data_IF_519087183037
#
_entry.id   IF_519087183037
#
_cell.length_a   1.000
_cell.length_b   1.000
_cell.length_c   1.000
_cell.angle_alpha   90.00
_cell.angle_beta   90.00
_cell.angle_gamma   90.00
#
_symmetry.space_group_name_H-M   'P 1'
#
loop_
_entity.id
_entity.type
_entity.pdbx_description
1 polymer ?
#
# COMPACT_ATOMS: atom_id res chain seq x y z
N UNK A 1 -22.52 32.10 -6.96
CA UNK A 1 -22.86 30.07 -7.22
C UNK A 1 -22.40 29.72 -5.93
N UNK A 2 -23.35 28.82 -5.58
CA UNK A 2 -22.97 27.67 -4.34
C UNK A 2 -22.05 26.99 -4.78
N UNK A 3 -21.08 27.07 -3.73
CA UNK A 3 -19.95 26.03 -3.78
C UNK A 3 -20.23 24.78 -3.68
N UNK A 4 -20.31 24.11 -4.44
CA UNK A 4 -20.80 22.41 -4.19
C UNK A 4 -19.51 22.38 -3.75
N UNK A 5 -19.25 22.20 -2.16
CA UNK A 5 -18.53 21.41 -1.05
C UNK A 5 -19.02 19.81 -0.98
N UNK A 6 -18.10 19.30 -1.25
CA UNK A 6 -18.24 17.81 -0.71
C UNK A 6 -18.42 17.85 0.75
N UNK A 7 -18.99 16.96 1.42
CA UNK A 7 -18.90 16.33 3.01
C UNK A 7 -17.70 16.65 3.29
N UNK A 8 -17.59 17.09 4.55
CA UNK A 8 -16.12 17.41 4.83
C UNK A 8 -15.67 16.01 5.92
N UNK A 9 -14.90 15.11 4.69
CA UNK A 9 -14.51 13.70 5.03
C UNK A 9 -12.86 13.40 4.73
N UNK A 10 -12.26 12.40 5.42
CA UNK A 10 -10.67 12.22 4.65
C UNK A 10 -11.13 11.81 3.60
N UNK A 11 -11.83 10.80 2.79
CA UNK A 11 -12.28 10.50 1.54
C UNK A 11 -12.26 11.59 0.85
N UNK A 12 -12.83 13.32 0.86
CA UNK A 12 -13.10 13.86 0.06
C UNK A 12 -12.39 15.23 0.44
N UNK A 13 -10.89 15.38 1.34
CA UNK A 13 -10.72 16.56 2.04
C UNK A 13 -8.79 16.59 1.86
N UNK A 14 -8.42 15.10 1.42
CA UNK A 14 -7.12 15.15 1.03
C UNK A 14 -6.54 14.89 -0.29
N UNK A 15 -7.29 15.37 -1.29
CA UNK A 15 -6.76 15.20 -2.49
C UNK A 15 -6.16 16.39 -2.74
N UNK A 16 -4.85 16.53 -3.36
CA UNK A 16 -3.72 17.01 -3.92
C UNK A 16 -3.59 17.05 -5.26
N UNK A 17 -2.62 17.80 -6.03
CA UNK A 17 -2.19 17.45 -7.49
C UNK A 17 -1.44 16.43 -7.33
N UNK A 18 -0.33 16.47 -6.85
CA UNK A 18 0.47 15.51 -5.53
C UNK A 18 -0.13 14.90 -4.92
N UNK A 19 -0.47 13.43 -5.50
CA UNK A 19 -1.27 13.03 -4.84
C UNK A 19 -0.89 12.39 -3.20
N UNK A 20 -0.10 12.60 -2.69
CA UNK A 20 1.62 12.26 -2.17
C UNK A 20 0.94 13.16 -0.79
N UNK A 21 1.44 14.49 -1.21
CA UNK A 21 1.29 15.83 0.58
C UNK A 21 -0.24 15.76 0.87
N UNK A 22 -1.16 14.65 0.29
CA UNK A 22 -2.42 14.84 1.23
C UNK A 22 -2.51 13.60 2.10
N UNK A 23 -2.23 12.77 1.54
CA UNK A 23 -1.53 11.21 2.40
C UNK A 23 -1.01 11.71 3.17
N UNK A 24 0.54 12.25 3.42
CA UNK A 24 1.69 12.64 3.88
C UNK A 24 1.02 13.35 5.46
N UNK A 25 0.34 14.44 5.10
CA UNK A 25 -0.86 15.16 5.84
C UNK A 25 -1.40 14.32 7.19
N UNK A 26 -2.24 13.69 6.49
CA UNK A 26 -2.84 12.68 7.29
C UNK A 26 -2.02 11.56 8.35
N UNK A 27 -0.97 10.96 7.63
CA UNK A 27 -0.13 9.92 8.48
C UNK A 27 0.76 11.12 9.49
N UNK A 28 1.05 11.60 9.34
CA UNK A 28 2.03 12.85 10.35
C UNK A 28 1.07 13.09 11.31
N UNK A 29 -0.21 13.84 11.09
CA UNK A 29 -1.29 13.57 12.17
C UNK A 29 -1.56 11.86 12.88
N UNK A 30 -1.40 11.17 12.11
CA UNK A 30 -1.84 9.87 13.02
C UNK A 30 -0.25 9.09 13.59
N UNK A 31 0.47 9.57 13.20
CA UNK A 31 1.84 9.32 14.07
C UNK A 31 1.88 10.31 14.90
N UNK A 32 1.71 12.00 14.76
CA UNK A 32 1.03 12.51 16.29
C UNK A 32 0.79 11.82 17.11
N UNK A 33 -0.61 11.10 17.03
CA UNK A 33 -1.59 10.36 17.67
C UNK A 33 -0.84 9.39 18.50
N UNK A 34 0.14 8.66 17.85
CA UNK A 34 0.82 7.65 18.31
C UNK A 34 1.63 8.07 19.64
N UNK A 35 2.43 9.23 19.43
CA UNK A 35 2.92 9.51 19.93
C UNK A 35 2.30 10.09 21.56
N UNK A 36 0.76 10.56 21.23
CA UNK A 36 0.14 11.14 22.21
C UNK A 36 -0.61 9.87 23.25
N UNK A 37 -0.92 9.15 22.32
CA UNK A 37 -1.03 7.94 23.12
C UNK A 37 -0.13 7.40 24.64
N UNK A 38 1.18 7.69 23.77
CA UNK A 38 2.87 6.84 24.52
C UNK A 38 2.13 8.29 26.21
N UNK A 39 2.24 9.11 25.57
CA UNK A 39 2.02 10.33 26.98
C UNK A 39 0.92 9.93 27.91
N UNK A 40 -0.41 9.69 27.61
CA UNK A 40 -1.32 9.41 28.10
C UNK A 40 -0.97 7.97 28.82
N UNK A 41 -0.41 6.94 28.27
CA UNK A 41 -0.21 6.02 28.99
C UNK A 41 1.18 5.95 30.32
N UNK A 42 1.37 7.23 29.95
CA UNK A 42 2.71 7.20 31.20
C UNK A 42 1.70 8.32 31.92
N UNK A 43 1.55 9.40 31.51
CA UNK A 43 0.14 10.16 32.75
C UNK A 43 -0.38 8.70 33.44
N UNK A 44 -1.21 7.98 33.00
CA UNK A 44 -2.05 6.90 33.69
C UNK A 44 -1.07 6.45 34.70
N UNK A 45 0.19 5.90 34.34
CA UNK A 45 1.20 4.91 35.16
C UNK A 45 1.52 5.41 36.50
N UNK A 46 1.98 7.42 35.98
CA UNK A 46 2.35 8.18 36.65
C UNK A 46 1.08 8.41 37.98
N UNK A 47 0.04 8.50 37.40
CA UNK A 47 -1.39 8.82 38.80
C UNK A 47 -1.01 7.45 39.66
N UNK A 48 -1.00 6.40 38.67
CA UNK A 48 -1.40 5.05 39.90
C UNK A 48 -0.01 5.12 40.51
N UNK A 49 1.44 5.09 40.16
CA UNK A 49 2.17 5.21 40.84
C UNK A 49 2.03 6.41 42.61
N UNK A 50 1.84 7.66 42.45
CA UNK A 50 0.95 8.75 43.08
C UNK A 50 0.08 8.17 43.60
N UNK A 51 -0.74 7.58 43.68
CA UNK A 51 -2.02 6.63 43.97
C UNK A 51 -2.00 5.53 45.42
N UNK A 52 -0.51 4.57 44.75
CA UNK A 52 0.77 3.50 45.50
C UNK A 52 0.89 4.37 46.55
N UNK A 53 1.71 5.24 46.31
CA UNK A 53 2.18 6.67 47.33
C UNK A 53 1.16 6.81 48.44
N UNK A 54 0.33 6.92 48.19
CA UNK A 54 -0.79 7.59 49.40
C UNK A 54 -0.74 6.46 49.77
N UNK A 55 -1.30 5.32 49.40
CA UNK A 55 -1.42 4.18 49.95
C UNK A 55 -0.56 3.45 51.06
N UNK A 56 0.76 3.62 50.33
CA UNK A 56 1.46 3.46 51.64
C UNK A 56 1.60 4.00 52.68
N UNK A 57 1.94 5.35 52.62
CA UNK A 57 1.80 6.25 53.66
C UNK A 57 0.86 6.65 54.51
N UNK A 58 -0.42 6.52 54.09
CA UNK A 58 -1.51 6.04 55.05
C UNK A 58 -1.73 4.51 56.09
N UNK A 59 -1.18 3.33 55.03
CA UNK A 59 -0.26 2.12 55.51
C UNK A 59 0.24 2.16 56.99
N UNK A 60 1.40 3.05 56.80
CA UNK A 60 2.36 2.94 57.72
C UNK A 60 1.57 3.65 58.89
N UNK A 61 1.22 3.19 60.24
CA UNK A 61 1.07 4.01 61.44
C UNK A 61 2.25 4.74 62.09
N UNK A 62 2.06 5.82 62.62
CA UNK A 62 3.04 6.44 63.11
C UNK A 62 3.91 5.93 64.27
N UNK A 63 5.40 5.19 63.82
CA UNK A 63 5.95 4.40 65.24
C UNK A 63 6.24 5.44 66.55
N UNK A 64 6.15 4.69 67.29
CA UNK A 64 5.80 4.66 68.38
C UNK A 64 5.19 4.15 69.72
N UNK A 65 5.37 3.67 70.87
CA UNK A 65 4.56 3.58 72.32
C UNK A 65 3.52 5.13 72.36
N UNK A 66 2.41 4.72 72.12
CA UNK A 66 0.94 5.49 71.77
C UNK A 66 0.91 6.04 73.79
N UNK A 67 1.46 7.24 74.07
CA UNK A 67 1.30 7.91 75.04
C UNK A 67 -0.34 7.84 75.59
N UNK A 68 -0.94 7.46 74.66
CA UNK A 68 -2.42 7.01 74.74
C UNK A 68 -2.76 5.69 75.37
N UNK A 69 -1.40 4.72 75.30
CA UNK A 69 -1.82 3.38 75.94
C UNK A 69 -1.44 3.67 77.13
N UNK A 70 -0.73 4.42 77.72
CA UNK A 70 -0.76 4.78 79.68
C UNK A 70 -1.70 5.46 80.46
N UNK A 71 -3.02 5.66 79.31
CA UNK A 71 -4.35 6.66 79.92
C UNK A 71 -5.53 5.48 80.16
N UNK A 72 -6.26 5.97 81.21
CA UNK A 72 -7.03 5.23 81.53
C UNK A 72 -8.69 5.27 80.95
N UNK A 73 -8.26 6.78 79.99
CA UNK A 73 -8.83 7.60 79.16
C UNK A 73 -10.10 7.27 77.83
N UNK A 74 -10.75 5.84 77.91
CA UNK A 74 -12.04 5.50 77.32
C UNK A 74 -11.94 5.77 75.40
N UNK A 75 -12.79 7.04 76.04
CA UNK A 75 -13.28 7.98 74.73
C UNK A 75 -12.82 8.37 73.68
N UNK A 76 -11.87 9.33 74.24
CA UNK A 76 -10.56 9.57 73.48
C UNK A 76 -9.82 8.46 72.76
N UNK A 77 -9.31 7.73 73.55
CA UNK A 77 -7.81 5.71 72.84
C UNK A 77 -8.92 5.64 72.03
N UNK A 78 -10.26 5.41 72.28
CA UNK A 78 -11.45 4.78 71.38
C UNK A 78 -11.37 5.31 69.95
N UNK A 79 -11.76 6.97 69.87
CA UNK A 79 -11.52 7.76 68.77
C UNK A 79 -10.44 7.63 68.12
N UNK A 80 -8.94 7.97 68.84
CA UNK A 80 -7.73 7.65 68.06
C UNK A 80 -7.57 6.67 67.58
N UNK A 81 -8.12 5.31 68.33
CA UNK A 81 -8.04 3.70 67.76
C UNK A 81 -8.72 3.96 65.98
N UNK A 82 -10.09 4.57 66.33
CA UNK A 82 -10.52 4.37 65.37
C UNK A 82 -10.37 5.36 63.76
N UNK A 83 -9.74 6.48 64.24
CA UNK A 83 -8.87 7.35 63.29
C UNK A 83 -7.68 6.64 62.66
N UNK A 84 -6.76 5.68 63.24
CA UNK A 84 -5.75 5.03 62.95
C UNK A 84 -6.58 3.77 62.15
N UNK A 85 -7.51 3.23 62.46
CA UNK A 85 -7.95 1.98 61.63
C UNK A 85 -8.69 2.99 60.58
N UNK A 86 -9.69 4.07 60.60
CA UNK A 86 -10.10 4.76 58.92
C UNK A 86 -8.53 5.10 57.99
N UNK A 87 -7.12 5.60 58.42
CA UNK A 87 -6.35 5.90 57.81
C UNK A 87 -5.97 4.59 56.90
N UNK A 88 -6.02 2.94 57.74
CA UNK A 88 -5.64 2.07 57.03
C UNK A 88 -7.07 1.36 56.22
N UNK A 89 -8.15 1.83 56.20
CA UNK A 89 -9.07 1.45 55.28
C UNK A 89 -9.09 2.85 53.90
N UNK A 90 -8.83 3.92 54.23
CA UNK A 90 -8.48 4.77 53.00
C UNK A 90 -6.83 4.47 52.08
N UNK A 91 -6.17 3.59 53.12
CA UNK A 91 -4.66 3.64 51.93
C UNK A 91 -5.14 2.66 51.52
N UNK A 92 -6.30 1.00 51.98
CA UNK A 92 -6.58 -0.07 51.31
C UNK A 92 -7.49 0.59 49.55
N UNK A 93 -8.20 1.72 50.04
CA UNK A 93 -9.20 2.28 48.86
C UNK A 93 -7.81 2.52 47.70
N UNK A 94 -7.14 3.53 48.42
CA UNK A 94 -6.29 4.39 47.19
C UNK A 94 -5.05 3.34 46.91
N UNK A 95 -4.72 2.09 47.09
CA UNK A 95 -3.85 1.01 46.69
C UNK A 95 -5.02 0.42 45.84
N UNK A 96 -6.51 0.25 46.05
CA UNK A 96 -7.49 -0.85 45.06
C UNK A 96 -7.54 0.08 43.75
N UNK A 97 -7.69 1.84 43.93
CA UNK A 97 -7.83 2.73 42.84
C UNK A 97 -6.11 2.32 41.94
N UNK A 98 -4.79 2.10 42.89
CA UNK A 98 -3.67 1.93 42.09
C UNK A 98 -3.78 0.77 40.99
N UNK A 99 -4.33 -0.66 41.35
CA UNK A 99 -4.54 -1.42 40.86
C UNK A 99 -5.29 -1.52 40.10
N UNK A 100 -6.19 -0.65 40.15
CA UNK A 100 -7.60 -0.69 38.58
C UNK A 100 -6.77 0.16 37.62
N UNK A 101 -6.30 1.17 38.10
CA UNK A 101 -6.00 1.99 37.25
C UNK A 101 -4.52 1.34 36.34
N UNK A 102 -4.14 0.73 36.46
CA UNK A 102 -2.65 -0.04 36.31
C UNK A 102 -3.56 -1.35 35.03
N UNK A 103 -4.60 -2.37 36.25
CA UNK A 103 -4.67 -3.49 35.29
C UNK A 103 -6.15 -3.18 34.50
N UNK A 104 -7.24 -2.51 34.67
CA UNK A 104 -8.13 -2.25 33.90
C UNK A 104 -7.71 -1.13 33.23
N UNK A 105 -7.07 -0.20 33.00
CA UNK A 105 -6.79 1.17 32.64
C UNK A 105 -5.21 1.15 31.20
N UNK A 106 -4.52 1.10 32.40
CA UNK A 106 -2.91 1.58 31.78
C UNK A 106 -2.61 0.36 30.46
N UNK A 107 -2.57 -0.87 30.78
CA UNK A 107 -2.34 -2.27 30.53
C UNK A 107 -3.45 -2.34 29.15
N UNK A 108 -4.30 -2.47 29.38
CA UNK A 108 -5.26 -2.78 28.14
C UNK A 108 -4.92 -1.53 27.00
N UNK A 109 -4.55 -0.24 27.62
CA UNK A 109 -4.70 0.81 26.94
C UNK A 109 -3.27 0.87 25.81
N UNK A 110 -2.39 0.22 26.77
CA UNK A 110 -0.68 0.69 25.97
C UNK A 110 -0.91 -0.53 25.61
N UNK A 111 -1.79 -1.99 25.32
CA UNK A 111 -1.59 -3.17 24.44
C UNK A 111 -2.07 -3.02 23.15
N UNK A 112 -3.51 -2.00 23.29
CA UNK A 112 -4.60 -1.28 22.06
C UNK A 112 -3.56 -0.35 21.46
N UNK A 113 -2.75 0.66 22.19
CA UNK A 113 -1.66 1.59 21.24
C UNK A 113 -0.62 1.27 20.36
N UNK A 114 0.00 -0.20 21.35
CA UNK A 114 1.03 -0.90 20.36
C UNK A 114 0.54 -1.82 19.48
N UNK A 115 -0.44 -2.23 19.20
CA UNK A 115 -1.47 -2.33 17.78
C UNK A 115 -1.80 -1.41 17.05
N UNK A 116 -1.54 -0.31 17.04
CA UNK A 116 -2.34 1.07 16.73
C UNK A 116 -1.23 1.40 16.26
N UNK A 117 0.09 1.33 17.20
CA UNK A 117 0.94 2.01 16.13
C UNK A 117 1.75 0.68 15.09
N UNK A 118 1.42 -0.33 15.04
CA UNK A 118 1.96 -1.19 14.03
C UNK A 118 0.79 -1.30 13.27
N UNK A 119 -0.04 -1.22 12.80
CA UNK A 119 -1.45 -0.62 11.92
C UNK A 119 -1.33 0.58 11.22
N UNK A 120 -0.71 1.41 11.57
CA UNK A 120 -0.41 2.65 11.17
C UNK A 120 1.02 2.64 10.52
N UNK A 121 1.53 1.79 10.66
CA UNK A 121 3.16 1.81 10.46
C UNK A 121 3.34 1.01 9.15
N UNK A 122 2.56 -0.17 9.42
CA UNK A 122 2.30 -0.81 7.83
C UNK A 122 1.48 -0.62 7.03
N UNK A 123 0.27 0.14 7.59
CA UNK A 123 -0.27 0.96 6.15
C UNK A 123 0.09 2.06 5.35
N UNK A 124 0.92 2.90 5.94
CA UNK A 124 1.82 3.82 5.91
C UNK A 124 2.71 3.28 4.84
N UNK A 125 3.89 1.90 5.20
CA UNK A 125 4.48 1.06 4.24
C UNK A 125 4.20 1.24 2.78
N UNK A 126 2.70 0.19 3.29
CA UNK A 126 2.17 -0.35 2.04
C UNK A 126 1.53 1.01 0.88
N UNK A 127 0.94 1.69 1.85
CA UNK A 127 0.40 3.12 0.45
C UNK A 127 1.61 4.08 0.38
N UNK A 128 2.05 4.46 0.70
CA UNK A 128 3.44 5.89 0.22
C UNK A 128 4.71 5.01 -0.12
N UNK A 129 4.93 3.92 0.47
CA UNK A 129 6.42 3.63 -0.10
C UNK A 129 5.75 2.24 -1.19
N UNK A 130 5.17 1.78 -1.14
CA UNK A 130 4.21 0.90 -2.03
C UNK A 130 3.60 1.40 -3.12
N UNK A 131 2.45 2.05 -2.78
CA UNK A 131 1.42 2.23 -3.80
C UNK A 131 1.38 3.55 -4.84
N UNK A 132 1.73 4.83 -3.79
CA UNK A 132 1.96 6.02 -4.22
C UNK A 132 3.26 5.91 -5.04
N UNK A 133 4.31 4.94 -4.45
CA UNK A 133 6.01 5.48 -5.15
C UNK A 133 5.46 4.79 -6.76
N UNK A 134 5.44 3.63 -6.33
CA UNK A 134 4.61 3.10 -8.26
C UNK A 134 3.84 3.77 -9.09
N UNK A 135 2.72 4.45 -8.72
CA UNK A 135 2.12 5.42 -9.58
C UNK A 135 2.73 6.90 -9.85
N UNK A 136 3.51 7.12 -9.00
CA UNK A 136 4.91 7.86 -9.25
C UNK A 136 5.88 7.57 -10.45
N UNK A 137 6.19 6.72 -10.24
CA UNK A 137 6.97 6.16 -11.51
C UNK A 137 6.46 5.90 -12.69
N UNK A 138 5.23 5.19 -12.76
CA UNK A 138 4.15 5.34 -13.95
C UNK A 138 4.18 6.72 -14.66
N UNK A 139 3.59 7.56 -14.21
CA UNK A 139 3.41 8.86 -14.20
C UNK A 139 4.67 9.49 -15.18
N UNK A 140 6.07 9.13 -14.69
CA UNK A 140 6.73 10.25 -15.12
C UNK A 140 7.39 9.29 -16.43
N UNK A 141 6.78 7.76 -16.31
CA UNK A 141 7.02 6.60 -17.59
C UNK A 141 5.90 7.68 -18.82
N UNK A 142 5.00 7.68 -18.36
CA UNK A 142 3.77 8.36 -19.00
C UNK A 142 3.93 9.69 -19.79
N UNK A 143 4.81 10.71 -18.49
CA UNK A 143 5.35 11.94 -19.42
C UNK A 143 6.49 11.85 -20.14
N UNK A 144 7.53 10.62 -20.18
CA UNK A 144 8.64 10.54 -21.32
C UNK A 144 7.73 9.43 -22.44
N UNK A 145 6.88 9.39 -22.60
CA UNK A 145 6.37 8.73 -23.53
C UNK A 145 5.49 9.34 -24.08
N UNK A 146 4.72 10.26 -23.28
CA UNK A 146 4.08 11.76 -24.21
C UNK A 146 5.00 12.35 -24.72
N UNK A 147 6.44 12.69 -24.35
CA UNK A 147 7.36 13.87 -24.81
C UNK A 147 7.67 12.86 -26.16
N UNK A 148 8.09 11.07 -26.01
CA UNK A 148 8.59 10.73 -26.84
C UNK A 148 7.71 10.79 -28.25
N UNK A 149 6.32 10.78 -28.23
CA UNK A 149 5.31 10.69 -29.50
C UNK A 149 5.53 12.28 -29.86
N UNK A 150 5.53 13.14 -28.95
CA UNK A 150 5.55 14.40 -29.71
C UNK A 150 6.64 14.74 -30.40
N UNK A 151 7.37 14.23 -29.92
CA UNK A 151 9.08 14.57 -30.80
C UNK A 151 9.00 13.44 -32.17
N UNK A 152 8.21 12.35 -32.22
CA UNK A 152 8.24 11.71 -33.15
C UNK A 152 7.50 12.28 -34.42
N UNK A 153 5.77 12.63 -33.98
CA UNK A 153 5.33 13.68 -34.90
C UNK A 153 6.22 14.58 -35.69
N UNK A 154 6.56 15.68 -34.92
CA UNK A 154 7.41 16.57 -35.42
C UNK A 154 8.15 16.34 -36.20
N UNK A 155 9.37 15.44 -35.96
CA UNK A 155 10.09 14.66 -36.78
C UNK A 155 9.60 14.28 -37.81
N UNK A 156 8.41 13.53 -37.72
CA UNK A 156 7.67 12.61 -39.44
C UNK A 156 6.82 14.12 -39.73
N UNK A 157 6.63 15.19 -39.63
CA UNK A 157 6.42 16.43 -40.21
C UNK A 157 7.27 16.90 -41.16
N UNK A 158 8.80 17.36 -40.08
CA UNK A 158 10.21 17.94 -40.69
C UNK A 158 10.44 16.88 -41.82
N UNK A 159 10.40 15.96 -41.52
CA UNK A 159 10.53 14.73 -43.17
C UNK A 159 9.58 14.60 -43.84
N UNK A 160 8.71 15.04 -43.48
CA UNK A 160 7.48 15.41 -45.06
C UNK A 160 7.63 16.69 -45.31
N UNK A 161 8.07 17.49 -44.65
CA UNK A 161 7.89 18.83 -45.66
C UNK A 161 9.35 18.98 -46.30
N UNK A 162 10.80 18.04 -45.69
CA UNK A 162 11.74 18.27 -46.35
C UNK A 162 11.82 17.25 -47.48
N UNK A 163 10.77 16.16 -47.42
CA UNK A 163 10.84 15.41 -48.82
C UNK A 163 10.07 16.54 -50.29
N UNK A 164 8.90 17.31 -49.59
CA UNK A 164 8.32 17.83 -50.20
C UNK A 164 8.94 19.47 -50.62
N UNK A 165 10.07 19.74 -49.79
CA UNK A 165 10.86 21.10 -50.68
C UNK A 165 12.21 20.73 -51.03
N UNK A 166 12.72 19.21 -50.78
CA UNK A 166 13.78 19.13 -51.10
C UNK A 166 14.13 19.81 -52.55
N UNK A 167 15.81 20.24 -52.74
CA UNK A 167 15.59 20.66 -54.01
C UNK A 167 15.70 19.66 -54.97
N UNK A 168 15.04 19.69 -56.18
CA UNK A 168 15.33 18.63 -57.33
C UNK A 168 16.50 18.36 -57.60
N UNK A 169 17.05 17.49 -57.35
CA UNK A 169 18.71 17.00 -57.92
C UNK A 169 18.13 16.02 -58.93
N UNK A 170 17.34 16.26 -59.53
CA UNK A 170 17.48 15.90 -61.06
C UNK A 170 18.58 17.06 -61.73
N UNK A 171 19.94 16.18 -61.84
CA UNK A 171 20.73 16.86 -62.61
C UNK A 171 19.73 17.30 -64.05
N UNK A 172 19.80 17.91 -64.85
CA UNK A 172 19.56 18.56 -65.90
C UNK A 172 20.14 17.81 -66.86
N UNK A 173 19.69 16.31 -67.37
CA UNK A 173 20.43 15.23 -67.90
C UNK A 173 21.06 14.04 -67.20
N UNK A 174 19.98 13.57 -66.33
CA UNK A 174 20.38 12.13 -65.78
C UNK A 174 19.23 10.89 -67.32
N UNK A 175 19.73 10.54 -68.36
CA UNK A 175 18.82 9.56 -69.25
C UNK A 175 18.98 8.76 -68.55
N UNK A 176 19.49 7.79 -67.29
CA UNK A 176 19.74 6.46 -67.10
C UNK A 176 18.64 6.23 -65.90
N UNK A 177 17.37 6.83 -65.54
CA UNK A 177 15.85 6.70 -65.25
C UNK A 177 14.87 6.35 -66.38
N UNK A 178 15.63 6.27 -67.88
CA UNK A 178 14.74 5.91 -68.95
C UNK A 178 14.34 4.22 -68.29
N UNK A 179 12.97 4.35 -67.88
CA UNK A 179 12.03 2.76 -67.65
C UNK A 179 12.17 2.50 -68.65
N UNK A 180 13.03 0.96 -68.94
CA UNK A 180 13.21 -0.41 -70.28
C UNK A 180 12.16 -0.20 -70.54
N UNK A 181 12.01 0.55 -71.97
CA UNK A 181 11.48 0.34 -73.22
C UNK A 181 11.13 -0.51 -73.69
N UNK A 182 10.16 -1.65 -73.29
CA UNK A 182 9.75 -3.13 -73.49
C UNK A 182 9.89 -3.49 -75.29
N UNK A 183 10.72 -2.94 -75.54
CA UNK A 183 11.31 -3.75 -77.12
C UNK A 183 11.13 -5.08 -77.44
N UNK A 184 9.93 -5.63 -77.83
CA UNK A 184 9.86 -7.16 -77.88
C UNK A 184 10.92 -7.55 -79.06
N UNK A 185 12.19 -7.63 -78.44
CA UNK A 185 13.55 -8.38 -78.94
C UNK A 185 13.22 -10.17 -79.16
N UNK A 186 12.74 -10.60 -80.66
CA UNK A 186 12.88 -12.11 -81.13
C UNK A 186 13.77 -12.96 -80.49
N UNK A 187 13.26 -14.20 -79.98
CA UNK A 187 14.13 -15.60 -80.34
C UNK A 187 15.10 -15.49 -79.75
N UNK A 188 15.16 -16.08 -78.25
CA UNK A 188 17.02 -16.96 -77.93
C UNK A 188 17.52 -15.86 -76.76
N UNK A 189 16.62 -15.74 -75.64
CA UNK A 189 17.31 -15.52 -74.78
C UNK A 189 16.16 -15.72 -73.53
N UNK A 190 16.49 -16.41 -72.42
CA UNK A 190 15.91 -17.23 -71.28
C UNK A 190 15.96 -16.11 -70.44
N UNK A 191 14.63 -15.64 -69.82
CA UNK A 191 14.33 -14.38 -69.12
C UNK A 191 14.67 -14.71 -67.34
N UNK A 192 16.16 -14.47 -67.23
CA UNK A 192 16.59 -13.92 -65.69
C UNK A 192 16.13 -12.76 -65.52
N UNK A 193 15.00 -13.04 -64.53
CA UNK A 193 14.15 -12.06 -63.61
C UNK A 193 14.49 -12.01 -62.24
N UNK A 194 14.66 -10.53 -62.49
CA UNK A 194 15.70 -10.22 -60.80
C UNK A 194 15.47 -10.58 -59.35
N UNK A 195 16.01 -11.79 -59.32
CA UNK A 195 15.53 -12.18 -57.93
C UNK A 195 16.01 -11.30 -56.58
N UNK A 196 14.82 -10.90 -55.74
CA UNK A 196 14.38 -9.44 -54.78
C UNK A 196 15.32 -10.44 -53.60
N UNK A 197 16.25 -10.12 -52.88
CA UNK A 197 16.88 -10.27 -51.62
C UNK A 197 15.77 -9.71 -50.60
N UNK A 198 15.54 -11.05 -49.61
CA UNK A 198 14.62 -11.16 -48.72
C UNK A 198 14.75 -10.39 -47.43
N UNK A 199 13.85 -9.23 -47.29
CA UNK A 199 13.73 -8.36 -46.64
C UNK A 199 14.05 -9.16 -45.21
N UNK A 200 14.65 -8.17 -44.10
CA UNK A 200 14.65 -8.61 -42.52
C UNK A 200 13.72 -9.60 -42.16
N UNK A 201 12.65 -8.86 -42.66
CA UNK A 201 10.85 -9.46 -42.08
C UNK A 201 10.89 -10.75 -42.58
N UNK A 202 11.01 -10.83 -43.51
CA UNK A 202 11.12 -12.58 -44.33
C UNK A 202 12.02 -13.65 -43.96
N UNK A 203 13.46 -13.07 -43.45
CA UNK A 203 14.52 -13.70 -43.00
C UNK A 203 13.81 -14.32 -41.25
N UNK A 204 13.01 -13.30 -40.99
CA UNK A 204 12.32 -13.65 -39.43
C UNK A 204 11.46 -14.65 -39.75
N UNK A 205 10.70 -14.47 -40.60
CA UNK A 205 9.16 -15.37 -40.44
C UNK A 205 10.14 -16.69 -41.15
N UNK A 206 10.74 -17.02 -42.20
CA UNK A 206 12.01 -18.31 -42.45
C UNK A 206 11.93 -18.97 -41.17
N UNK A 207 13.19 -18.01 -40.41
CA UNK A 207 13.51 -18.53 -39.58
C UNK A 207 12.26 -19.39 -38.38
N UNK A 208 11.83 -18.48 -38.17
CA UNK A 208 10.23 -19.30 -37.34
C UNK A 208 9.90 -19.98 -38.00
N UNK A 209 9.87 -20.29 -39.00
CA UNK A 209 8.91 -21.71 -40.12
C UNK A 209 10.18 -22.82 -39.64
N UNK A 210 11.01 -22.71 -40.17
CA UNK A 210 12.70 -23.62 -39.47
C UNK A 210 12.08 -24.10 -38.62
N UNK A 211 12.40 -23.04 -37.55
CA UNK A 211 12.19 -24.03 -36.00
C UNK A 211 10.92 -24.73 -35.75
N UNK A 212 9.93 -24.51 -36.02
CA UNK A 212 8.88 -25.12 -36.06
C UNK A 212 8.77 -26.53 -36.68
N UNK A 213 9.76 -26.31 -37.96
CA UNK A 213 9.87 -27.85 -38.68
C UNK A 213 10.82 -28.11 -38.09
N UNK A 214 11.79 -28.24 -37.87
CA UNK A 214 12.90 -28.78 -37.09
C UNK A 214 12.43 -29.50 -35.68
N UNK A 215 11.58 -28.99 -35.10
CA UNK A 215 10.72 -29.09 -33.77
C UNK A 215 10.31 -30.26 -33.62
N UNK A 216 10.21 -31.32 -34.90
CA UNK A 216 9.07 -32.08 -35.40
C UNK A 216 10.17 -33.19 -35.91
N UNK A 217 10.82 -33.11 -36.05
CA UNK A 217 11.50 -34.16 -36.47
C UNK A 217 13.35 -34.70 -35.59
N UNK A 218 13.16 -34.84 -34.32
CA UNK A 218 13.99 -36.06 -34.24
C UNK A 218 13.89 -36.75 -32.81
N UNK A 219 14.05 -37.80 -31.77
CA UNK A 219 13.08 -38.74 -31.14
C UNK A 219 14.60 -38.47 -29.88
N UNK A 220 14.25 -38.55 -28.53
CA UNK A 220 14.87 -38.18 -27.41
C UNK A 220 16.82 -39.09 -27.46
N UNK A 221 16.87 -38.28 -26.68
CA UNK A 221 17.97 -39.48 -25.99
C UNK A 221 18.67 -38.71 -24.24
N UNK A 222 17.93 -39.40 -23.02
CA UNK A 222 18.15 -39.07 -22.12
C UNK A 222 19.63 -39.52 -21.97
N UNK A 223 20.32 -38.33 -20.85
CA UNK A 223 21.30 -38.79 -20.26
C UNK A 223 21.37 -38.39 -18.88
N UNK A 224 21.33 -39.32 -17.56
CA UNK A 224 20.92 -39.41 -16.23
C UNK A 224 22.37 -38.81 -15.47
N UNK A 225 22.16 -37.77 -14.84
CA UNK A 225 23.80 -37.76 -14.35
C UNK A 225 22.61 -37.63 -12.56
N UNK A 226 22.70 -38.65 -11.91
CA UNK A 226 22.89 -38.77 -10.59
C UNK A 226 23.52 -37.76 -9.63
N UNK A 227 22.52 -37.46 -8.59
CA UNK A 227 23.28 -37.18 -7.52
C UNK A 227 21.48 -36.52 -6.13
N UNK A 228 21.53 -37.81 -5.51
CA UNK A 228 20.40 -37.60 -4.59
C UNK A 228 20.88 -36.76 -2.81
N UNK A 229 20.20 -35.82 -2.32
CA UNK A 229 19.87 -35.85 -1.49
C UNK A 229 18.54 -35.05 -0.88
N UNK A 230 17.79 -35.73 0.57
CA UNK A 230 16.66 -35.33 0.84
C UNK A 230 16.01 -33.89 1.32
N UNK A 231 14.66 -33.90 1.16
CA UNK A 231 13.68 -33.55 1.59
C UNK A 231 12.11 -33.24 1.12
N UNK A 232 11.57 -33.56 2.14
CA UNK A 232 9.92 -34.19 2.01
C UNK A 232 8.87 -32.60 1.20
N UNK A 233 7.57 -33.68 1.40
CA UNK A 233 6.55 -32.96 1.15
C UNK A 233 5.82 -32.27 -0.20
N UNK A 234 4.76 -32.66 -0.46
CA UNK A 234 3.50 -33.00 -1.14
C UNK A 234 3.11 -31.50 -2.44
N UNK A 235 2.82 -31.92 -3.22
CA UNK A 235 2.52 -31.21 -4.26
C UNK A 235 0.73 -31.59 -4.69
N UNK A 236 -0.09 -30.44 -4.60
CA UNK A 236 -1.19 -30.09 -4.15
C UNK A 236 -1.26 -29.77 -6.09
N UNK A 237 -1.76 -30.91 -6.58
CA UNK A 237 -2.49 -30.19 -8.02
C UNK A 237 -3.45 -28.97 -8.43
N UNK A 238 -2.84 -28.39 -9.38
CA UNK A 238 -3.68 -27.41 -10.36
C UNK A 238 -4.14 -27.84 -11.76
N UNK A 239 -5.31 -27.66 -11.47
CA UNK A 239 -6.39 -28.03 -13.02
C UNK A 239 -5.87 -27.23 -14.24
N UNK A 240 -5.86 -27.63 -15.06
CA UNK A 240 -5.99 -27.22 -16.92
C UNK A 240 -7.32 -26.32 -16.80
N UNK A 241 -7.08 -24.90 -17.88
CA UNK A 241 -7.97 -24.53 -18.34
C UNK A 241 -8.54 -24.61 -19.61
N UNK A 242 -9.91 -24.88 -19.65
CA UNK A 242 -10.70 -25.85 -21.31
C UNK A 242 -10.72 -24.60 -21.66
N UNK A 243 -10.64 -24.74 -22.78
CA UNK A 243 -11.13 -23.63 -24.15
C UNK A 243 -12.53 -24.25 -24.67
N UNK A 244 -13.85 -24.01 -24.06
CA UNK A 244 -14.77 -24.70 -24.84
C UNK A 244 -15.98 -23.88 -24.91
N UNK A 245 -16.84 -23.13 -25.54
CA UNK A 245 -18.09 -22.30 -25.30
C UNK A 245 -19.16 -23.18 -25.01
N UNK A 246 -20.01 -22.14 -24.01
CA UNK A 246 -20.90 -22.44 -23.55
C UNK A 246 -21.58 -20.96 -22.95
N UNK A 247 -23.10 -21.15 -22.87
CA UNK A 247 -23.90 -20.27 -22.93
C UNK A 247 -23.94 -19.23 -21.21
N UNK A 248 -24.55 -18.26 -21.40
CA UNK A 248 -24.79 -17.65 -20.36
C UNK A 248 -25.86 -18.21 -19.47
N UNK A 249 -25.52 -18.05 -18.03
CA UNK A 249 -26.52 -17.57 -16.84
C UNK A 249 -26.23 -16.84 -15.86
N UNK A 250 -26.93 -15.89 -15.51
CA UNK A 250 -27.42 -14.61 -15.03
C UNK A 250 -27.15 -15.41 -13.61
N UNK A 251 -26.04 -15.22 -12.86
CA UNK A 251 -25.84 -15.47 -11.09
C UNK A 251 -25.43 -14.23 -10.50
N UNK A 252 -26.81 -13.58 -9.90
CA UNK A 252 -26.20 -12.86 -8.65
C UNK A 252 -25.32 -12.91 -8.08
N UNK A 253 -24.18 -12.08 -8.15
CA UNK A 253 -23.25 -11.61 -6.94
C UNK A 253 -22.84 -10.27 -6.84
N UNK A 254 -23.60 -9.57 -6.70
CA UNK A 254 -22.99 -8.50 -5.55
C UNK A 254 -22.22 -8.39 -4.37
N UNK A 255 -21.13 -8.24 -4.77
CA UNK A 255 -20.31 -7.98 -3.18
C UNK A 255 -21.14 -7.13 -2.09
N UNK A 256 -21.53 -7.79 -1.07
CA UNK A 256 -22.07 -7.22 0.38
C UNK A 256 -21.54 -6.15 0.67
N UNK A 257 -22.49 -5.22 0.65
CA UNK A 257 -22.74 -3.54 1.25
C UNK A 257 -22.07 -3.81 2.78
N UNK A 258 -21.02 -3.49 3.40
CA UNK A 258 -20.99 -3.73 4.75
C UNK A 258 -21.66 -2.42 5.37
N UNK A 259 -22.82 -2.17 6.14
CA UNK A 259 -23.74 -1.36 6.53
C UNK A 259 -22.63 -0.70 7.62
N UNK A 260 -22.76 0.93 7.40
CA UNK A 260 -21.89 1.57 8.15
C UNK A 260 -22.71 1.81 9.96
N UNK A 261 -21.90 1.96 10.90
CA UNK A 261 -23.15 1.47 12.34
C UNK A 261 -23.57 3.21 12.64
N UNK A 262 -24.63 3.12 13.26
CA UNK A 262 -25.22 4.30 13.43
C UNK A 262 -24.82 5.56 14.23
N UNK A 263 -24.90 6.64 13.82
CA UNK A 263 -24.46 7.82 14.86
C UNK A 263 -24.66 7.79 16.09
N UNK A 264 -23.71 7.27 17.42
CA UNK A 264 -23.87 7.59 18.25
C UNK A 264 -24.03 9.05 18.89
N UNK A 265 -25.17 10.39 18.35
CA UNK A 265 -25.00 11.10 19.44
C UNK A 265 -26.62 11.94 19.35
N UNK A 266 -27.31 12.36 20.51
CA UNK A 266 -28.32 13.13 20.64
C UNK A 266 -28.43 14.27 19.74
N UNK A 267 -29.64 14.81 19.13
CA UNK A 267 -29.48 16.05 18.53
C UNK A 267 -29.61 17.11 19.66
N UNK A 268 -29.11 18.36 19.54
CA UNK A 268 -28.22 19.63 20.15
C UNK A 268 -30.19 19.93 20.24
N UNK A 269 -30.47 20.71 21.33
CA UNK A 269 -31.55 21.92 21.46
C UNK A 269 -31.66 22.37 20.57
N UNK A 270 -32.95 22.74 20.13
CA UNK A 270 -33.60 23.81 18.98
C UNK A 270 -33.17 25.29 20.05
N UNK A 271 -32.46 26.17 19.30
CA UNK A 271 -32.86 27.70 19.64
C UNK A 271 -33.77 28.31 19.82
N UNK A 272 -33.90 29.13 20.44
CA UNK A 272 -35.50 29.76 20.71
C UNK A 272 -34.98 31.25 20.38
#
# INVERSE_FOLDING_TARGET
MAVLSLPLTFQNSFWTQDYRKGLEVLYAQLEQSVAENSEIVAFIRARAAAESAIAATLATPARGASVFDDDDGASLLMAFRGLKEESLTQGKAHETVANELQAKVADPFEQWAAGYKERIHASKANLLDGWMYTYELSSEEVMKLKNDYLNKTRRADEAEDDARFAPITHPVGDQYTTSPKLVPHGHHASPRAPTRQATMSERITQRLKEFRLNATSSPAQEHKSEVTFDADEEERTTPKVDKGKGRAIDGDVTPQRVVSPPPLDPPLPRRR
#
